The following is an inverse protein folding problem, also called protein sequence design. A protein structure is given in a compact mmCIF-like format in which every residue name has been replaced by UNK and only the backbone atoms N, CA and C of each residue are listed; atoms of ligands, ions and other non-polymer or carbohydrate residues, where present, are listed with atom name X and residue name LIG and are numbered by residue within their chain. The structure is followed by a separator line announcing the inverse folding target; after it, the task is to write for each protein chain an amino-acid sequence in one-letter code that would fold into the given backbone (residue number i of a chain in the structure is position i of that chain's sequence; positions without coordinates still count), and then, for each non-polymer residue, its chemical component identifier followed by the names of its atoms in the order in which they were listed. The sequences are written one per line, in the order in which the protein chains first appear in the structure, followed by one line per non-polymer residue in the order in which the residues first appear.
data_IF_340233426161
#
_entry.id   IF_340233426161
#
_cell.length_a   1.000
_cell.length_b   1.000
_cell.length_c   1.000
_cell.angle_alpha   90.00
_cell.angle_beta   90.00
_cell.angle_gamma   90.00
#
_symmetry.space_group_name_H-M   'P 1'
#
loop_
_entity.id
_entity.type
_entity.pdbx_description
1 polymer ?
#
# COMPACT_ATOMS: atom_id res chain seq x y z
N UNK A 1 40.00 41.61 -10.38
CA UNK A 1 38.95 40.35 -10.68
C UNK A 1 38.23 39.47 -9.25
N UNK A 2 37.25 40.04 -8.72
CA UNK A 2 36.72 39.53 -7.49
C UNK A 2 36.11 38.85 -7.58
N UNK A 3 36.75 37.08 -7.19
CA UNK A 3 35.64 36.04 -7.11
C UNK A 3 34.31 36.39 -6.16
N UNK A 4 33.55 36.12 -6.67
CA UNK A 4 32.29 36.26 -5.79
C UNK A 4 31.53 34.96 -5.71
N UNK A 5 31.78 34.16 -4.75
CA UNK A 5 31.29 33.00 -4.00
C UNK A 5 29.84 33.45 -3.86
N UNK A 6 29.18 32.70 -4.83
CA UNK A 6 27.84 32.08 -4.59
C UNK A 6 27.75 31.16 -3.58
N UNK A 7 27.32 31.66 -2.24
CA UNK A 7 27.24 30.28 -1.34
C UNK A 7 25.62 31.11 -1.27
N UNK A 8 24.96 29.86 -1.89
CA UNK A 8 23.13 30.55 -1.94
C UNK A 8 22.77 29.03 -1.67
N UNK A 9 22.45 28.36 0.07
CA UNK A 9 21.93 27.59 0.43
C UNK A 9 20.73 26.85 -0.50
N UNK A 10 20.61 25.30 -0.81
CA UNK A 10 20.10 24.54 -1.60
C UNK A 10 18.98 24.31 -0.79
N UNK A 11 17.75 25.20 -0.56
CA UNK A 11 16.18 24.96 -0.34
C UNK A 11 15.77 23.35 -0.44
N UNK A 12 16.54 22.24 0.35
CA UNK A 12 15.81 20.95 0.74
C UNK A 12 14.62 21.22 1.29
N UNK A 13 13.99 22.09 1.11
CA UNK A 13 12.48 22.00 1.54
C UNK A 13 11.55 20.96 1.03
N UNK A 14 11.58 19.62 1.73
CA UNK A 14 10.22 18.79 1.42
C UNK A 14 9.88 18.17 0.56
N UNK A 15 10.76 16.76 0.22
CA UNK A 15 10.11 16.16 -1.08
C UNK A 15 8.85 15.73 -0.43
N UNK A 16 7.97 14.95 -1.05
CA UNK A 16 6.87 14.72 -0.83
C UNK A 16 7.12 13.19 0.01
N UNK A 17 6.50 13.54 1.62
CA UNK A 17 6.61 12.69 2.56
C UNK A 17 5.92 11.02 2.45
N UNK A 18 7.14 10.33 2.07
CA UNK A 18 6.87 9.24 1.48
C UNK A 18 6.98 8.46 2.63
N UNK A 19 5.74 7.72 3.14
CA UNK A 19 5.97 6.62 4.71
C UNK A 19 5.98 5.65 3.74
N UNK A 20 6.86 4.68 4.11
CA UNK A 20 7.64 3.24 3.39
C UNK A 20 7.00 2.61 4.89
N UNK A 21 6.17 1.35 4.51
CA UNK A 21 5.70 0.01 5.30
C UNK A 21 6.11 -1.05 4.90
N UNK A 22 6.55 -1.98 6.46
CA UNK A 22 6.78 -3.39 5.83
C UNK A 22 5.51 -3.90 6.25
N UNK A 23 4.98 -4.65 5.25
CA UNK A 23 3.75 -5.46 5.34
C UNK A 23 3.83 -6.59 5.99
N UNK A 24 3.01 -7.12 6.89
CA UNK A 24 2.08 -8.54 6.98
C UNK A 24 1.13 -9.22 6.58
N UNK A 25 0.91 -9.74 6.14
CA UNK A 25 -0.39 -10.76 5.46
C UNK A 25 -0.99 -11.82 6.53
N UNK A 26 -1.97 -11.45 7.17
CA UNK A 26 -2.73 -12.67 7.87
C UNK A 26 -4.35 -13.10 7.28
N UNK A 27 -4.25 -14.45 6.75
CA UNK A 27 -5.66 -14.89 6.60
C UNK A 27 -6.74 -14.38 7.62
N UNK A 28 -7.80 -13.68 6.53
CA UNK A 28 -9.20 -13.31 7.18
C UNK A 28 -10.32 -14.26 7.84
N UNK A 29 -10.01 -15.56 7.21
CA UNK A 29 -11.12 -16.63 6.87
C UNK A 29 -10.27 -18.01 7.72
N UNK A 30 -11.15 -18.97 7.37
CA UNK A 30 -10.54 -20.22 8.11
C UNK A 30 -9.26 -20.81 6.97
N UNK A 31 -9.63 -20.77 5.30
CA UNK A 31 -8.74 -20.95 4.80
C UNK A 31 -8.36 -20.14 3.75
N UNK A 32 -7.10 -19.19 3.43
CA UNK A 32 -6.67 -18.85 2.45
C UNK A 32 -5.89 -19.29 1.44
N UNK A 33 -5.78 -19.15 0.00
CA UNK A 33 -4.97 -19.35 -0.83
C UNK A 33 -4.08 -18.14 -1.58
N UNK A 34 -3.37 -18.93 -2.10
CA UNK A 34 -2.19 -17.88 -2.88
C UNK A 34 -1.45 -17.57 -1.72
N UNK A 35 -1.32 -18.09 -0.46
CA UNK A 35 -0.21 -17.58 0.78
C UNK A 35 1.22 -17.35 0.35
N UNK A 36 2.14 -18.04 -0.68
CA UNK A 36 3.27 -17.86 -1.17
C UNK A 36 3.70 -16.39 -1.54
N UNK A 37 2.47 -16.12 -2.51
CA UNK A 37 2.50 -15.63 -3.32
C UNK A 37 2.21 -13.96 -3.16
N UNK A 38 1.17 -14.50 -2.01
CA UNK A 38 0.69 -12.42 -1.95
C UNK A 38 1.92 -12.11 -0.19
N UNK A 39 2.47 -12.80 0.04
CA UNK A 39 3.73 -12.47 0.78
C UNK A 39 4.90 -11.91 0.41
N UNK A 40 4.98 -11.70 -1.10
CA UNK A 40 5.55 -11.50 -1.68
C UNK A 40 5.83 -9.96 -1.88
N UNK A 41 4.64 -9.65 -1.79
CA UNK A 41 4.30 -7.91 -1.24
C UNK A 41 4.42 -8.27 -0.29
N UNK A 42 5.81 -6.86 0.08
CA UNK A 42 6.51 -7.16 1.56
C UNK A 42 6.70 -5.61 2.09
N UNK A 43 6.56 -4.66 1.24
CA UNK A 43 6.28 -3.21 1.40
C UNK A 43 5.38 -2.44 0.98
N UNK A 44 5.04 -1.61 1.06
CA UNK A 44 3.97 -0.51 0.90
C UNK A 44 4.37 0.70 1.00
N UNK A 45 3.94 1.66 0.18
CA UNK A 45 4.22 3.66 0.31
C UNK A 45 2.69 3.88 0.08
N UNK A 46 2.73 5.02 0.30
CA UNK A 46 1.35 5.81 -0.13
C UNK A 46 1.96 7.45 0.41
N UNK A 47 2.24 7.73 -1.08
CA UNK A 47 2.52 8.84 -1.75
C UNK A 47 1.64 9.30 -2.60
N UNK A 48 0.78 11.09 -1.97
CA UNK A 48 0.25 11.85 -3.36
C UNK A 48 -1.35 11.28 -3.25
N UNK A 49 -1.65 10.33 -2.61
CA UNK A 49 -2.86 9.55 -2.33
C UNK A 49 -3.21 8.44 -2.99
N UNK A 50 -2.03 8.08 -3.65
CA UNK A 50 -1.82 6.78 -4.02
C UNK A 50 -1.32 5.93 -3.10
N UNK A 51 -1.86 4.55 -2.91
CA UNK A 51 -1.31 3.48 -2.41
C UNK A 51 -0.55 2.39 -3.15
N UNK A 52 0.71 2.07 -3.13
CA UNK A 52 1.58 1.28 -3.55
C UNK A 52 1.69 -0.09 -2.41
N UNK A 53 1.80 -1.34 -3.42
CA UNK A 53 2.09 -2.74 -2.89
C UNK A 53 3.17 -3.03 -3.15
N UNK A 54 4.39 -3.58 -3.25
CA UNK A 54 5.20 -3.75 -3.83
C UNK A 54 6.56 -5.03 -3.21
N UNK A 55 7.26 -5.47 -3.61
CA UNK A 55 8.40 -6.55 -3.28
C UNK A 55 9.61 -5.91 -3.12
N UNK A 56 9.91 -5.99 -2.33
CA UNK A 56 11.44 -5.75 -1.66
C UNK A 56 12.41 -5.96 -2.71
N UNK A 57 12.25 -7.30 -3.38
CA UNK A 57 13.23 -8.85 -4.21
C UNK A 57 12.79 -8.69 -5.23
N UNK A 58 11.66 -8.43 -5.86
CA UNK A 58 11.60 -8.15 -7.08
C UNK A 58 10.70 -6.77 -7.59
N UNK A 59 11.29 -5.85 -8.66
CA UNK A 59 10.70 -4.70 -8.87
C UNK A 59 9.59 -4.76 -10.16
N UNK A 60 9.82 -6.10 -10.46
CA UNK A 60 8.65 -6.23 -11.57
C UNK A 60 7.09 -6.54 -10.66
N UNK A 61 6.79 -6.97 -9.09
CA UNK A 61 6.06 -7.23 -8.39
C UNK A 61 5.38 -6.10 -7.74
N UNK A 62 4.44 -5.18 -8.00
CA UNK A 62 4.03 -4.30 -8.23
C UNK A 62 2.26 -4.23 -7.75
N UNK A 63 1.43 -3.25 -7.42
CA UNK A 63 0.26 -2.97 -7.37
C UNK A 63 0.15 -1.50 -6.92
N UNK A 64 -0.97 -0.63 -7.31
CA UNK A 64 -1.09 0.84 -7.09
C UNK A 64 -2.53 0.62 -6.68
N UNK A 65 -3.03 2.01 -6.48
CA UNK A 65 -4.61 2.35 -6.13
C UNK A 65 -4.79 3.93 -5.59
N UNK A 66 -5.32 4.54 -6.02
CA UNK A 66 -6.31 5.65 -5.17
C UNK A 66 -6.81 5.30 -3.93
N UNK A 67 -6.42 6.38 -3.03
CA UNK A 67 -6.80 6.63 -1.62
C UNK A 67 -7.88 7.31 -1.80
N UNK A 68 -9.28 7.44 -1.51
CA UNK A 68 -10.21 8.20 -1.41
C UNK A 68 -10.89 8.40 0.40
N UNK A 69 -11.34 9.75 0.57
CA UNK A 69 -12.17 9.80 1.49
C UNK A 69 -13.44 9.38 1.51
N UNK A 70 -14.31 8.65 2.39
CA UNK A 70 -15.74 8.44 2.23
C UNK A 70 -16.38 9.06 3.53
N UNK A 71 -17.82 9.68 2.99
CA UNK A 71 -18.35 10.58 4.40
C UNK A 71 -19.10 9.50 4.91
N UNK A 72 -19.02 7.51 4.88
CA UNK A 72 -19.13 6.52 5.12
C UNK A 72 -18.72 5.80 6.28
N UNK A 73 -17.56 5.96 6.60
CA UNK A 73 -16.52 5.64 7.13
C UNK A 73 -16.08 6.68 8.29
N UNK A 74 -15.33 5.74 9.15
CA UNK A 74 -14.65 6.40 10.31
C UNK A 74 -13.27 7.21 9.93
N UNK A 75 -13.57 8.55 10.58
CA UNK A 75 -11.79 9.71 10.05
C UNK A 75 -11.08 9.15 9.59
N UNK A 76 -10.25 8.10 10.55
CA UNK A 76 -9.37 7.08 10.18
C UNK A 76 -9.13 6.13 9.18
N UNK A 77 -10.42 6.04 8.50
CA UNK A 77 -10.46 5.04 7.02
C UNK A 77 -10.33 5.44 5.98
N UNK A 78 -10.09 4.92 4.80
CA UNK A 78 -10.44 5.45 3.52
C UNK A 78 -10.52 4.07 2.29
N UNK A 79 -11.17 4.89 1.41
CA UNK A 79 -11.39 3.33 0.42
C UNK A 79 -10.21 3.70 -0.41
N UNK A 80 -9.57 2.43 -1.06
CA UNK A 80 -8.36 2.21 -2.14
C UNK A 80 -9.54 1.75 -2.86
N UNK A 81 -8.84 2.07 -4.40
CA UNK A 81 -9.56 2.12 -5.71
C UNK A 81 -8.39 1.69 -6.97
N UNK A 82 -8.90 0.56 -7.52
CA UNK A 82 -7.97 0.36 -9.10
C UNK A 82 -6.62 -0.47 -8.09
N UNK A 83 -6.74 -1.23 -7.56
CA UNK A 83 -6.30 -2.46 -7.12
C UNK A 83 -6.14 -3.87 -7.60
N UNK A 84 -5.05 -4.38 -8.68
CA UNK A 84 -4.95 -5.47 -9.07
C UNK A 84 -3.79 -5.98 -8.56
N UNK A 85 -4.72 -7.62 -8.74
CA UNK A 85 -3.29 -8.55 -8.11
C UNK A 85 -3.89 -9.73 -8.86
N UNK A 86 -3.08 -10.33 -9.30
CA UNK A 86 -2.81 -11.44 -9.97
C UNK A 86 -3.89 -11.53 -11.21
N UNK A 87 -3.80 -10.05 -11.78
CA UNK A 87 -4.60 -10.29 -13.04
C UNK A 87 -6.32 -9.57 -12.96
N UNK A 88 -6.41 -9.70 -11.87
CA UNK A 88 -7.94 -9.41 -11.19
C UNK A 88 -7.81 -7.98 -10.66
N UNK A 89 -8.66 -7.23 -10.79
CA UNK A 89 -9.17 -6.01 -10.35
C UNK A 89 -9.25 -6.51 -8.59
N UNK A 90 -9.57 -5.91 -7.62
CA UNK A 90 -10.13 -5.72 -6.17
C UNK A 90 -11.36 -5.15 -5.97
N UNK A 91 -12.09 -5.60 -4.95
CA UNK A 91 -13.68 -5.18 -4.55
C UNK A 91 -12.94 -3.86 -3.82
N UNK A 92 -12.81 -2.55 -3.67
CA UNK A 92 -12.67 -0.98 -2.68
C UNK A 92 -12.41 -1.84 -1.60
N UNK A 93 -11.19 -2.05 -1.28
CA UNK A 93 -10.59 -2.50 -0.10
C UNK A 93 -10.52 -0.89 1.20
N UNK A 94 -11.29 -1.16 2.34
CA UNK A 94 -11.09 -0.82 3.44
C UNK A 94 -10.07 -0.65 4.22
N UNK A 95 -9.37 0.52 4.08
CA UNK A 95 -8.02 1.41 4.67
C UNK A 95 -7.64 1.92 6.14
N UNK A 96 -7.91 1.36 7.00
CA UNK A 96 -7.77 2.27 8.08
C UNK A 96 -6.72 2.16 8.71
N UNK A 97 -6.40 3.53 8.62
CA UNK A 97 -4.54 3.88 9.61
C UNK A 97 -4.51 3.81 11.21
N UNK A 98 -3.78 3.17 11.42
CA UNK A 98 -3.51 2.87 12.84
C UNK A 98 -1.98 3.81 13.56
N UNK A 99 -1.74 3.97 14.93
CA UNK A 99 -1.26 4.73 15.24
C UNK A 99 0.52 4.72 14.55
N UNK A 100 0.93 3.59 13.83
CA UNK A 100 2.15 3.29 13.59
C UNK A 100 2.11 2.51 12.02
N UNK A 101 1.03 3.16 11.24
CA UNK A 101 0.64 2.73 10.01
C UNK A 101 -0.66 2.09 9.65
N UNK A 102 -0.87 1.39 8.89
CA UNK A 102 -2.67 1.02 8.66
C UNK A 102 -2.59 -0.54 8.53
N UNK A 103 -4.39 -0.72 8.35
CA UNK A 103 -4.85 -2.41 8.19
C UNK A 103 -5.53 -2.13 6.83
N UNK A 104 -5.12 -2.76 5.92
CA UNK A 104 -5.99 -3.15 4.46
C UNK A 104 -6.74 -4.61 4.51
N UNK A 105 -8.45 -4.11 4.34
CA UNK A 105 -8.83 -5.94 4.27
C UNK A 105 -9.25 -6.04 2.51
N UNK A 106 -8.48 -6.58 1.79
CA UNK A 106 -8.68 -7.33 0.71
C UNK A 106 -9.35 -9.06 0.30
N UNK A 107 -10.15 -8.94 -0.70
CA UNK A 107 -10.75 -9.80 -1.13
C UNK A 107 -9.75 -9.99 -2.61
N UNK A 108 -9.23 -11.39 -2.39
CA UNK A 108 -8.31 -11.64 -3.28
C UNK A 108 -8.50 -13.00 -4.53
N UNK A 109 -8.75 -12.90 -5.29
CA UNK A 109 -9.29 -14.47 -6.00
C UNK A 109 -8.68 -15.18 -6.02
N UNK A 110 -9.11 -16.84 -5.37
CA UNK A 110 -8.34 -17.78 -5.47
C UNK A 110 -7.58 -18.69 -6.75
N UNK A 111 -7.20 -19.61 -6.76
CA UNK A 111 -6.91 -20.55 -8.17
C UNK A 111 -7.23 -20.60 -9.21
N UNK A 112 -8.79 -20.86 -8.80
CA UNK A 112 -9.45 -21.25 -10.25
C UNK A 112 -10.55 -19.98 -10.40
N UNK A 113 -9.81 -18.81 -10.01
CA UNK A 113 -10.52 -17.22 -10.52
C UNK A 113 -12.46 -16.87 -9.56
N UNK A 114 -12.72 -18.02 -9.31
CA UNK A 114 -14.28 -18.05 -9.20
C UNK A 114 -14.60 -17.72 -7.77
N UNK A 115 -13.70 -18.00 -6.72
CA UNK A 115 -13.59 -17.87 -5.55
C UNK A 115 -13.06 -16.60 -4.85
N UNK A 116 -12.80 -16.25 -3.96
CA UNK A 116 -12.17 -15.18 -3.07
C UNK A 116 -11.44 -15.63 -1.71
N UNK A 117 -10.46 -15.13 -1.12
CA UNK A 117 -10.10 -15.13 0.08
C UNK A 117 -9.64 -13.70 0.71
N UNK A 118 -10.57 -13.90 1.91
CA UNK A 118 -10.27 -12.42 2.78
C UNK A 118 -9.00 -12.36 3.10
N UNK A 119 -7.70 -11.17 2.95
CA UNK A 119 -7.16 -10.84 3.39
C UNK A 119 -6.61 -9.89 4.10
N UNK A 120 -5.80 -9.85 5.94
CA UNK A 120 -5.85 -8.62 6.27
C UNK A 120 -4.56 -8.32 6.07
N UNK A 121 -3.98 -7.01 5.77
CA UNK A 121 -2.75 -7.06 5.31
C UNK A 121 -2.48 -5.40 6.88
N UNK A 122 -1.53 -6.14 7.16
CA UNK A 122 -1.21 -5.22 8.52
C UNK A 122 0.42 -4.55 7.58
N UNK A 123 0.39 -2.98 7.56
CA UNK A 123 1.42 -1.89 7.37
C UNK A 123 1.58 -1.12 8.77
N UNK A 124 3.27 -1.47 8.70
CA UNK A 124 3.96 -1.06 10.01
C UNK A 124 4.83 0.18 9.70
N UNK A 125 5.28 0.92 9.92
CA UNK A 125 5.96 2.30 9.81
C UNK A 125 7.88 1.71 9.70
N UNK A 126 8.49 1.62 8.56
CA UNK A 126 10.13 1.03 8.79
C UNK A 126 10.80 1.91 9.61
#
# INVERSE_FOLDING_TARGET
MLLVFLCGCFFQTGGPRTYEYRLTWVCGMDICERSDEVVRYDSAQIRNGELELSSTVDDALFTDGLVATSGMLNADCRLVFGLVMFGHPLDEPMLCFTANGFELTVSIPNEDGETSSTWVIMARER
#
